data_IF_242709116500
#
_entry.id   IF_242709116500
#
_cell.length_a   1.000
_cell.length_b   1.000
_cell.length_c   1.000
_cell.angle_alpha   90.00
_cell.angle_beta   90.00
_cell.angle_gamma   90.00
#
_symmetry.space_group_name_H-M   'P 1'
#
loop_
_entity.id
_entity.type
_entity.pdbx_description
1 polymer ?
#
# COMPACT_ATOMS: atom_id res chain seq x y z
N UNK A 1 8.90 -5.88 17.71
CA UNK A 1 9.72 -4.48 17.57
C UNK A 1 7.91 -2.91 18.21
N UNK A 2 8.41 -1.26 17.53
CA UNK A 2 7.27 -0.65 17.65
C UNK A 2 6.77 -0.48 16.64
N UNK A 3 5.97 -1.05 16.11
CA UNK A 3 4.98 -1.45 14.85
C UNK A 3 4.33 -0.42 14.82
N UNK A 4 3.66 0.31 16.04
CA UNK A 4 2.90 1.37 15.98
C UNK A 4 3.52 2.54 15.57
N UNK A 5 4.47 2.78 15.97
CA UNK A 5 5.64 4.37 15.73
C UNK A 5 5.98 3.93 14.77
N UNK A 6 6.21 3.29 13.29
CA UNK A 6 7.34 2.97 13.11
C UNK A 6 5.95 3.56 11.73
N UNK A 7 4.69 2.64 11.56
CA UNK A 7 3.54 3.02 10.74
C UNK A 7 3.12 4.51 11.13
N UNK A 8 2.88 4.85 12.17
CA UNK A 8 3.23 6.60 12.47
C UNK A 8 3.71 7.10 11.43
N UNK A 9 5.16 6.95 11.59
CA UNK A 9 5.71 7.57 10.74
C UNK A 9 6.11 7.83 9.54
N UNK A 10 5.41 6.32 9.01
CA UNK A 10 4.82 6.10 7.33
C UNK A 10 3.65 7.29 7.25
N UNK A 11 3.04 7.10 8.05
CA UNK A 11 1.61 7.95 7.84
C UNK A 11 1.81 9.42 7.48
N UNK A 12 2.90 9.95 8.79
CA UNK A 12 2.82 11.16 8.69
C UNK A 12 4.01 11.59 7.30
N UNK A 13 4.79 10.87 7.00
CA UNK A 13 5.68 10.88 5.27
C UNK A 13 4.82 10.89 4.70
N UNK A 14 3.44 9.99 4.37
CA UNK A 14 2.81 9.95 3.41
C UNK A 14 1.99 11.56 3.31
N UNK A 15 1.78 11.92 4.48
CA UNK A 15 0.53 13.19 4.72
C UNK A 15 1.99 14.44 4.10
N UNK A 16 2.89 14.49 4.61
CA UNK A 16 3.71 15.18 4.32
C UNK A 16 4.30 15.48 2.51
N UNK A 17 4.28 14.16 1.65
CA UNK A 17 4.19 14.12 0.44
C UNK A 17 3.47 14.41 -0.24
N UNK A 18 2.49 14.26 0.61
CA UNK A 18 1.18 14.01 -0.18
C UNK A 18 0.65 16.00 0.02
N UNK A 19 1.15 16.77 1.04
CA UNK A 19 0.95 17.82 0.92
C UNK A 19 2.63 18.96 0.18
N UNK A 20 3.39 17.85 -0.18
CA UNK A 20 4.05 18.54 -0.94
C UNK A 20 4.20 18.28 -2.32
N UNK A 21 3.04 17.78 -3.10
CA UNK A 21 2.62 17.33 -4.45
C UNK A 21 1.43 17.39 -4.83
N UNK A 22 0.89 18.14 -5.96
CA UNK A 22 -0.50 17.53 -6.63
C UNK A 22 -0.95 16.84 -6.65
N UNK A 23 -2.14 16.34 -6.85
CA UNK A 23 -2.45 14.89 -6.70
C UNK A 23 -3.21 14.59 -8.24
N UNK A 24 -2.85 15.25 -9.03
CA UNK A 24 -3.46 15.21 -10.48
C UNK A 24 -2.25 16.52 -11.34
N UNK A 25 -1.69 16.05 -12.67
CA UNK A 25 -1.29 17.00 -13.56
C UNK A 25 -1.71 18.24 -13.44
N UNK A 26 -0.32 19.65 -13.72
CA UNK A 26 -1.60 20.77 -14.05
C UNK A 26 -1.92 21.49 -12.81
N UNK A 27 -1.36 20.97 -11.57
CA UNK A 27 -2.30 21.71 -10.20
C UNK A 27 -1.38 22.44 -9.99
N UNK A 28 -1.32 22.89 -8.20
CA UNK A 28 -0.97 24.21 -8.30
C UNK A 28 0.53 24.25 -7.85
N UNK A 29 1.67 23.12 -7.57
CA UNK A 29 2.70 23.15 -7.24
C UNK A 29 3.45 22.57 -8.31
N UNK A 30 2.93 21.99 -9.18
CA UNK A 30 3.03 21.54 -11.11
C UNK A 30 3.58 20.17 -11.09
N UNK A 31 4.00 19.66 -9.87
CA UNK A 31 4.53 18.32 -9.86
C UNK A 31 3.52 17.43 -9.08
N UNK A 32 2.77 16.39 -10.04
CA UNK A 32 1.96 15.69 -9.17
C UNK A 32 2.54 14.51 -9.31
N UNK A 33 1.93 13.64 -7.54
CA UNK A 33 2.61 12.62 -6.97
C UNK A 33 1.11 11.50 -7.19
N UNK A 34 1.22 10.32 -6.65
CA UNK A 34 0.70 8.89 -6.62
C UNK A 34 1.40 8.37 -5.54
N UNK A 35 0.50 7.30 -4.53
CA UNK A 35 1.02 6.33 -3.91
C UNK A 35 -0.04 4.86 -4.19
N UNK A 36 1.49 4.04 -3.64
CA UNK A 36 1.05 2.80 -4.32
C UNK A 36 1.79 2.04 -2.91
N UNK A 37 0.72 1.57 -2.16
CA UNK A 37 0.68 0.60 -0.15
C UNK A 37 0.99 -0.53 -0.47
N UNK A 38 1.97 -0.61 -0.16
CA UNK A 38 2.20 -2.66 0.23
C UNK A 38 1.89 -2.71 1.35
N UNK A 39 0.59 -2.80 2.19
CA UNK A 39 0.15 -2.99 3.09
C UNK A 39 -0.59 -4.79 3.23
N UNK A 40 0.23 -5.75 4.18
CA UNK A 40 -0.14 -7.02 4.01
C UNK A 40 -1.79 -7.07 4.86
N UNK A 41 -2.31 -8.01 5.16
CA UNK A 41 -3.51 -8.65 5.39
C UNK A 41 -3.59 -8.74 6.75
N UNK A 42 -1.99 -9.22 7.19
CA UNK A 42 -2.28 -9.02 8.78
C UNK A 42 -1.93 -7.58 9.58
N UNK A 43 -2.08 -6.23 8.56
CA UNK A 43 -2.22 -5.07 9.21
C UNK A 43 -3.59 -4.93 9.49
N UNK A 44 -4.71 -5.40 9.25
CA UNK A 44 -6.10 -5.62 9.48
C UNK A 44 -6.24 -5.56 10.79
N UNK A 45 -5.93 -6.62 11.58
CA UNK A 45 -5.19 -6.69 13.02
C UNK A 45 -5.32 -5.13 13.39
N UNK A 46 -4.69 -4.24 13.10
CA UNK A 46 -5.06 -3.16 13.91
C UNK A 46 -5.43 -2.05 13.00
N UNK A 47 -6.98 -1.96 13.12
CA UNK A 47 -7.68 -0.99 12.24
C UNK A 47 -7.20 0.56 12.13
N UNK A 48 -7.47 0.88 13.23
CA UNK A 48 -6.65 2.22 13.60
C UNK A 48 -5.23 2.74 13.37
N UNK A 49 -4.66 1.95 12.84
CA UNK A 49 -3.12 2.20 11.64
C UNK A 49 -3.42 1.72 10.74
N UNK A 50 -4.02 1.36 9.73
CA UNK A 50 -4.17 1.04 8.56
C UNK A 50 -3.86 2.17 7.59
N UNK A 51 -2.65 2.10 7.31
CA UNK A 51 -2.05 3.21 5.83
C UNK A 51 -3.11 3.53 5.13
N UNK A 52 -3.96 2.28 4.47
CA UNK A 52 -4.88 2.52 3.28
C UNK A 52 -6.40 3.86 3.91
N UNK A 53 -6.57 3.78 5.10
CA UNK A 53 -7.61 4.39 5.24
C UNK A 53 -7.02 6.23 4.97
N UNK A 54 -5.60 6.48 4.71
CA UNK A 54 -5.03 7.48 4.59
C UNK A 54 -5.62 8.20 2.66
N UNK A 55 -6.01 7.15 2.35
CA UNK A 55 -7.14 7.32 1.04
C UNK A 55 -8.37 8.04 0.81
N UNK A 56 -9.06 8.10 1.78
CA UNK A 56 -10.35 8.97 2.33
C UNK A 56 -9.99 10.25 2.46
N UNK A 57 -8.86 10.37 3.22
CA UNK A 57 -8.68 12.16 3.23
C UNK A 57 -7.84 12.85 2.19
N UNK A 58 -6.79 11.91 1.77
CA UNK A 58 -6.10 12.78 1.17
C UNK A 58 -6.30 12.99 -0.83
N UNK A 59 -6.41 13.60 -1.36
CA UNK A 59 -6.85 13.65 -2.50
C UNK A 59 -6.29 12.94 -3.87
N UNK A 60 -5.06 13.06 -3.56
CA UNK A 60 -3.74 11.91 -4.00
C UNK A 60 -4.44 10.72 -4.43
N UNK A 61 -4.56 9.92 -5.26
CA UNK A 61 -4.42 8.62 -5.94
C UNK A 61 -3.87 7.36 -5.21
N UNK A 62 -4.71 6.43 -3.94
CA UNK A 62 -3.89 5.59 -3.49
C UNK A 62 -4.41 4.30 -4.03
N UNK A 63 -2.84 3.76 -4.68
CA UNK A 63 -2.87 2.18 -4.90
C UNK A 63 -2.62 0.91 -3.82
N UNK A 64 -3.70 0.59 -3.10
CA UNK A 64 -3.65 -0.61 -2.27
C UNK A 64 -2.82 -1.92 -2.82
N UNK A 65 -2.41 -2.96 -2.43
CA UNK A 65 -1.63 -4.04 -3.07
C UNK A 65 -1.23 -4.95 -2.06
N UNK A 66 -2.12 -5.95 -1.65
CA UNK A 66 -2.07 -6.71 -1.23
C UNK A 66 -0.73 -7.68 -1.61
N UNK A 67 -0.45 -9.02 -1.14
CA UNK A 67 0.22 -10.19 -0.90
C UNK A 67 0.32 -10.56 -2.48
N UNK A 68 -1.28 -10.80 -3.00
CA UNK A 68 -1.25 -11.26 -4.47
C UNK A 68 -0.66 -10.70 -5.52
N UNK A 69 -0.91 -9.24 -5.34
CA UNK A 69 -0.34 -8.26 -6.38
C UNK A 69 0.78 -7.83 -6.28
N UNK A 70 1.49 -7.81 -5.55
CA UNK A 70 2.89 -7.12 -5.29
C UNK A 70 3.97 -7.50 -6.39
N UNK A 71 3.97 -9.02 -6.51
CA UNK A 71 4.13 -9.41 -8.19
C UNK A 71 4.51 -8.55 -9.43
N UNK A 72 3.12 -8.47 -9.79
CA UNK A 72 2.59 -7.87 -10.73
C UNK A 72 2.75 -6.04 -10.40
N UNK A 73 2.53 -5.87 -9.41
CA UNK A 73 2.68 -4.10 -9.18
C UNK A 73 4.03 -3.52 -9.22
N UNK A 74 4.96 -4.72 -8.94
CA UNK A 74 6.34 -4.01 -8.81
C UNK A 74 7.09 -4.50 -10.09
N UNK A 75 6.59 -5.40 -11.43
CA UNK A 75 6.81 -5.51 -12.45
C UNK A 75 6.44 -4.16 -13.42
N UNK A 76 5.34 -3.72 -12.98
CA UNK A 76 4.34 -2.92 -13.65
C UNK A 76 5.12 -1.23 -13.33
N UNK A 77 5.52 -1.36 -11.98
CA UNK A 77 6.51 -0.14 -11.41
C UNK A 77 7.75 0.02 -12.57
N UNK A 78 8.50 -1.77 -12.60
CA UNK A 78 9.97 -1.24 -12.91
C UNK A 78 9.87 -1.52 -14.58
N UNK A 79 9.05 -1.99 -14.98
CA UNK A 79 8.49 -1.53 -16.72
C UNK A 79 8.51 -0.15 -16.89
N UNK A 80 7.94 0.37 -16.01
CA UNK A 80 7.68 2.10 -15.99
C UNK A 80 9.31 3.13 -15.46
N UNK A 81 9.84 2.36 -14.65
CA UNK A 81 11.46 3.12 -14.36
C UNK A 81 12.09 3.23 -15.68
N UNK A 82 12.04 1.99 -16.26
CA UNK A 82 12.83 1.32 -17.59
C UNK A 82 12.67 2.09 -18.52
N UNK A 83 11.01 2.54 -18.79
CA UNK A 83 10.43 3.37 -19.87
C UNK A 83 11.33 4.72 -19.62
N UNK A 84 11.04 5.37 -18.12
CA UNK A 84 11.52 6.80 -17.84
C UNK A 84 12.69 6.79 -18.42
N UNK A 85 13.69 5.90 -17.86
CA UNK A 85 15.07 6.11 -18.43
C UNK A 85 15.23 5.89 -19.86
N UNK A 86 14.74 5.21 -20.52
CA UNK A 86 15.17 5.10 -22.02
C UNK A 86 14.47 6.29 -22.70
N UNK A 87 13.17 7.14 -22.35
CA UNK A 87 12.78 8.44 -22.39
C UNK A 87 13.13 9.53 -22.10
N UNK A 88 14.39 9.43 -21.26
CA UNK A 88 14.82 10.49 -20.65
C UNK A 88 13.36 11.12 -20.32
N UNK A 89 12.48 10.69 -19.76
CA UNK A 89 11.39 11.94 -18.60
C UNK A 89 11.91 12.00 -17.53
N UNK A 90 12.46 13.27 -17.17
CA UNK A 90 12.84 14.03 -16.15
C UNK A 90 11.99 14.18 -14.96
N UNK A 91 10.22 15.05 -15.40
CA UNK A 91 9.35 15.48 -15.04
C UNK A 91 8.37 14.65 -14.54
N UNK A 92 8.01 13.14 -15.04
CA UNK A 92 7.13 12.06 -14.28
C UNK A 92 6.77 12.68 -13.00
N UNK A 93 5.16 12.28 -12.91
CA UNK A 93 4.35 11.87 -12.31
C UNK A 93 5.47 11.71 -10.83
N UNK A 94 5.48 11.69 -9.68
CA UNK A 94 6.13 10.98 -8.62
C UNK A 94 5.01 9.98 -8.04
N UNK A 95 5.96 8.74 -8.19
CA UNK A 95 5.67 7.61 -7.30
C UNK A 95 5.90 6.73 -6.11
N UNK A 96 5.11 7.25 -5.03
CA UNK A 96 6.06 6.75 -3.76
C UNK A 96 5.48 5.52 -3.88
N UNK A 97 6.11 4.61 -3.30
CA UNK A 97 6.02 2.84 -3.04
C UNK A 97 6.47 2.99 -2.23
N UNK A 98 4.95 2.33 -1.05
CA UNK A 98 5.18 2.32 0.22
C UNK A 98 5.13 0.92 1.11
N UNK A 99 6.55 0.21 1.59
CA UNK A 99 6.09 -0.95 2.16
C UNK A 99 6.02 -0.93 3.67
N UNK A 100 4.71 -1.42 4.29
CA UNK A 100 4.03 -1.49 5.05
C UNK A 100 4.88 -2.03 6.05
N UNK A 101 5.19 -3.51 6.07
CA UNK A 101 6.01 -4.63 6.55
C UNK A 101 6.78 -5.45 5.82
N UNK A 102 8.30 -5.52 5.88
CA UNK A 102 8.97 -5.45 4.19
C UNK A 102 8.75 -7.59 4.94
N UNK A 103 9.05 -7.88 5.88
CA UNK A 103 8.91 -9.57 6.25
C UNK A 103 7.44 -9.89 5.79
N UNK A 104 6.78 -9.09 5.49
CA UNK A 104 5.66 -10.31 5.04
C UNK A 104 5.70 -10.34 3.56
N UNK A 105 6.29 -9.67 2.58
CA UNK A 105 6.32 -9.96 1.30
C UNK A 105 7.32 -11.21 1.24
N UNK A 106 6.91 -12.42 1.28
CA UNK A 106 8.28 -12.90 0.96
C UNK A 106 8.99 -12.92 -0.22
N UNK A 107 8.01 -12.76 -1.35
CA UNK A 107 8.69 -12.84 -2.66
C UNK A 107 9.61 -11.57 -3.36
N UNK A 108 9.58 -10.28 -2.08
CA UNK A 108 10.47 -9.86 -1.85
C UNK A 108 12.28 -10.20 -1.75
N UNK A 109 11.90 -11.07 -0.96
CA UNK A 109 13.26 -11.97 -0.47
C UNK A 109 13.74 -12.33 -1.87
N UNK A 110 15.39 -12.27 -1.61
CA UNK A 110 16.20 -12.80 -2.57
C UNK A 110 16.47 -14.13 -2.30
N UNK A 111 15.85 -15.16 -3.82
CA UNK A 111 16.55 -16.54 -4.20
C UNK A 111 17.35 -17.04 -3.88
N UNK A 112 18.01 -17.84 -2.90
CA UNK A 112 19.77 -18.59 -2.95
C UNK A 112 19.97 -19.25 -4.28
N UNK A 113 20.62 -18.11 -4.62
CA UNK A 113 21.21 -18.46 -5.97
C UNK A 113 20.94 -16.88 -7.44
N UNK A 114 20.06 -16.11 -6.87
CA UNK A 114 20.60 -14.79 -7.22
C UNK A 114 21.28 -13.70 -7.05
N UNK A 115 22.80 -14.20 -8.23
CA UNK A 115 24.29 -14.17 -7.51
C UNK A 115 24.37 -12.86 -8.75
N UNK A 116 23.39 -11.61 -9.21
CA UNK A 116 23.50 -10.69 -9.48
C UNK A 116 24.33 -10.50 -11.38
N UNK A 117 23.89 -11.30 -11.86
CA UNK A 117 24.44 -11.80 -13.03
C UNK A 117 23.52 -12.93 -14.43
N UNK A 118 22.54 -12.27 -14.51
CA UNK A 118 22.04 -12.67 -15.46
C UNK A 118 23.03 -12.55 -16.78
N UNK A 119 23.86 -13.43 -17.15
CA UNK A 119 24.08 -13.94 -18.46
C UNK A 119 23.37 -14.53 -19.49
N UNK A 120 21.88 -14.29 -19.33
CA UNK A 120 20.91 -14.96 -20.15
C UNK A 120 20.20 -14.06 -21.03
N UNK A 121 19.94 -13.40 -22.10
CA UNK A 121 19.02 -12.90 -22.63
C UNK A 121 17.64 -12.78 -22.57
N UNK A 122 17.12 -13.70 -21.75
CA UNK A 122 15.38 -14.06 -21.43
C UNK A 122 14.77 -14.59 -20.81
N UNK A 123 15.55 -14.39 -19.40
CA UNK A 123 14.86 -14.04 -18.45
C UNK A 123 14.13 -12.72 -17.60
N UNK A 124 13.03 -12.93 -17.47
CA UNK A 124 12.12 -11.95 -17.17
C UNK A 124 12.78 -11.58 -15.46
N UNK A 125 12.70 -10.31 -15.26
CA UNK A 125 13.51 -9.95 -13.98
C UNK A 125 12.02 -10.55 -13.22
N UNK A 126 12.85 -10.99 -11.73
CA UNK A 126 11.64 -11.51 -10.58
C UNK A 126 11.32 -10.58 -9.61
N UNK A 127 10.28 -10.45 -8.80
CA UNK A 127 10.12 -9.73 -7.81
C UNK A 127 11.13 -8.86 -7.12
N UNK A 128 11.88 -9.89 -6.61
CA UNK A 128 13.11 -9.05 -5.97
C UNK A 128 14.31 -8.06 -6.58
N UNK A 129 14.48 -8.85 -7.85
CA UNK A 129 15.12 -7.80 -8.86
C UNK A 129 13.99 -6.40 -9.10
N UNK A 130 13.47 -6.45 -9.44
CA UNK A 130 12.44 -5.37 -9.92
C UNK A 130 12.10 -4.31 -8.85
N UNK A 131 12.39 -4.88 -7.42
CA UNK A 131 12.39 -4.18 -6.16
C UNK A 131 13.82 -3.21 -5.86
N UNK A 132 14.60 -4.21 -6.50
CA UNK A 132 15.88 -3.69 -6.04
C UNK A 132 16.10 -2.59 -7.84
N UNK A 133 15.45 -2.60 -8.29
CA UNK A 133 15.82 -1.83 -9.24
C UNK A 133 14.82 -0.32 -9.24
N UNK A 134 13.77 -0.55 -8.54
CA UNK A 134 13.32 0.54 -8.04
C UNK A 134 13.96 1.39 -7.25
N UNK A 135 15.18 0.86 -6.33
CA UNK A 135 15.81 1.23 -5.23
C UNK A 135 16.33 1.94 -5.56
N UNK A 136 17.35 1.68 -6.59
CA UNK A 136 18.85 1.74 -7.22
C UNK A 136 18.11 2.66 -8.51
N UNK A 137 17.70 2.60 -9.34
CA UNK A 137 17.15 3.85 -10.56
C UNK A 137 15.90 4.47 -10.41
N UNK A 138 14.95 3.77 -9.40
CA UNK A 138 13.81 5.21 -9.26
C UNK A 138 13.82 6.36 -9.44
N UNK A 139 14.57 6.67 -8.33
CA UNK A 139 14.90 8.07 -7.59
C UNK A 139 15.06 9.38 -8.76
N UNK A 140 16.42 8.53 -10.16
CA UNK A 140 16.47 9.14 -10.87
C UNK A 140 15.54 9.77 -11.65
N UNK A 141 14.23 8.71 -12.08
CA UNK A 141 13.18 9.37 -12.93
C UNK A 141 12.12 9.25 -11.94
N UNK A 142 11.61 9.76 -11.02
CA UNK A 142 11.00 10.20 -9.99
C UNK A 142 10.27 9.13 -9.06
N UNK A 143 10.71 7.80 -8.92
CA UNK A 143 9.90 6.77 -8.06
C UNK A 143 10.92 6.68 -7.30
N UNK A 144 10.20 6.21 -5.54
CA UNK A 144 10.76 6.46 -4.87
C UNK A 144 10.22 5.52 -3.88
N UNK A 145 11.24 5.00 -3.13
CA UNK A 145 10.92 3.52 -1.60
C UNK A 145 10.46 4.65 -0.53
N UNK A 146 9.18 3.85 0.04
CA UNK A 146 9.69 3.97 1.62
C UNK A 146 9.53 2.98 2.01
N UNK A 147 10.00 2.51 2.96
CA UNK A 147 9.98 0.68 3.63
C UNK A 147 10.25 0.71 4.86
N UNK A 148 9.29 0.53 5.95
CA UNK A 148 9.91 -0.23 7.26
C UNK A 148 9.39 -1.68 6.89
N UNK A 149 10.48 -2.12 7.97
CA UNK A 149 11.15 -3.40 8.35
C UNK A 149 11.14 -3.61 9.69
N UNK A 150 11.19 -4.79 10.22
CA UNK A 150 11.05 -5.28 11.58
C UNK A 150 12.13 -5.04 12.46
N UNK A 151 13.21 -5.81 11.34
CA UNK A 151 14.57 -6.37 11.89
C UNK A 151 15.39 -5.74 10.92
N UNK A 152 17.35 -6.20 11.16
CA UNK A 152 17.91 -5.61 10.27
C UNK A 152 18.11 -7.22 9.79
N UNK A 153 18.01 -8.34 10.82
CA UNK A 153 18.09 -9.88 9.85
C UNK A 153 16.89 -9.69 8.51
N UNK A 154 15.36 -9.21 8.96
CA UNK A 154 14.60 -9.00 7.83
C UNK A 154 14.73 -8.90 6.09
N UNK A 155 15.58 -7.12 6.79
CA UNK A 155 16.06 -6.40 6.00
C UNK A 155 17.06 -7.02 4.92
N UNK A 156 17.86 -7.87 5.57
CA UNK A 156 19.50 -8.30 4.86
C UNK A 156 18.97 -9.34 4.14
N UNK A 157 17.58 -10.21 4.56
CA UNK A 157 16.90 -11.03 3.76
C UNK A 157 16.36 -10.47 2.24
N UNK A 158 16.28 -9.44 2.08
CA UNK A 158 15.55 -8.58 1.05
C UNK A 158 16.79 -8.21 0.26
N UNK A 159 17.42 -7.00 0.87
CA UNK A 159 18.78 -6.05 0.33
C UNK A 159 20.27 -6.76 0.46
N UNK A 160 20.99 -6.87 -0.57
CA UNK A 160 22.13 -7.14 -0.41
C UNK A 160 23.09 -5.75 0.88
N UNK A 161 23.84 -6.24 1.23
CA UNK A 161 24.53 -4.78 2.39
C UNK A 161 25.14 -3.54 1.61
N UNK A 162 25.26 -3.75 0.00
CA UNK A 162 25.47 -3.10 -0.93
C UNK A 162 24.24 -1.55 -1.32
N UNK A 163 23.06 -2.81 -1.45
CA UNK A 163 21.99 -1.84 -1.97
C UNK A 163 21.53 -1.24 -1.06
N UNK A 164 21.83 -1.40 0.51
CA UNK A 164 21.29 -0.37 2.07
C UNK A 164 21.66 0.65 1.64
N UNK A 165 22.71 1.29 0.95
CA UNK A 165 23.49 2.74 0.86
C UNK A 165 22.60 3.52 -0.16
N UNK A 166 21.86 2.49 -0.85
CA UNK A 166 20.77 3.44 -1.48
C UNK A 166 19.71 3.91 -0.53
N UNK A 167 19.55 3.84 0.49
CA UNK A 167 18.64 4.45 1.55
C UNK A 167 19.52 5.48 2.71
N UNK A 168 19.20 6.43 1.63
CA UNK A 168 20.00 7.95 2.18
C UNK A 168 18.95 8.65 3.38
N UNK A 169 17.98 8.36 3.56
CA UNK A 169 17.19 8.78 4.44
C UNK A 169 16.59 7.46 5.32
N UNK A 170 17.37 7.31 6.27
CA UNK A 170 17.00 6.24 7.50
C UNK A 170 16.36 6.57 8.96
N UNK A 171 15.32 6.03 9.03
CA UNK A 171 15.25 5.95 10.95
C UNK A 171 15.23 4.97 11.76
N UNK A 172 16.55 5.04 12.59
CA UNK A 172 16.20 3.69 13.27
C UNK A 172 15.19 3.71 14.70
N UNK A 173 14.54 2.65 15.04
CA UNK A 173 14.14 3.08 16.82
C UNK A 173 15.40 2.34 17.41
N UNK A 174 15.37 1.38 18.55
CA UNK A 174 16.37 0.96 19.23
C UNK A 174 16.40 -0.57 19.00
N UNK A 175 17.49 -0.80 18.71
CA UNK A 175 18.15 -1.79 18.64
C UNK A 175 19.25 -2.49 18.86
N UNK A 176 19.80 -3.12 18.31
CA UNK A 176 21.22 -3.63 19.32
C UNK A 176 22.44 -2.92 18.52
N UNK A 177 23.86 -3.17 19.16
CA UNK A 177 24.81 -1.87 19.20
C UNK A 177 25.36 -2.35 17.62
N UNK A 178 25.07 -3.95 17.51
CA UNK A 178 26.19 -4.35 16.32
C UNK A 178 24.92 -4.16 15.03
N UNK A 179 23.64 -4.02 15.38
CA UNK A 179 22.67 -3.89 14.31
C UNK A 179 22.94 -2.48 13.50
N UNK A 180 23.23 -1.43 14.52
CA UNK A 180 23.11 -0.17 14.64
C UNK A 180 24.39 0.46 13.88
N UNK A 181 25.59 -0.70 14.50
CA UNK A 181 27.02 -0.16 13.28
C UNK A 181 26.99 -0.62 12.46
N UNK A 182 26.03 -2.22 12.00
CA UNK A 182 25.98 -2.14 10.47
C UNK A 182 25.22 -1.59 9.40
N UNK A 183 24.16 -0.55 10.53
CA UNK A 183 23.23 -0.79 9.39
C UNK A 183 23.92 1.62 8.97
N UNK A 184 24.02 1.73 10.50
CA UNK A 184 24.86 3.27 9.92
C UNK A 184 26.14 3.73 10.67
N UNK A 185 27.00 2.50 10.76
CA UNK A 185 28.58 2.55 10.92
C UNK A 185 28.73 3.73 12.18
N UNK A 186 27.44 3.28 13.13
CA UNK A 186 27.62 3.54 15.08
C UNK A 186 26.54 3.18 15.61
N UNK A 187 26.92 2.92 17.02
CA UNK A 187 26.13 1.63 17.80
C UNK A 187 24.97 2.72 18.49
N UNK A 188 24.65 3.88 18.17
CA UNK A 188 24.01 5.09 18.93
C UNK A 188 22.62 4.74 18.57
N UNK A 189 21.76 3.90 17.90
CA UNK A 189 20.69 3.31 18.12
C UNK A 189 20.39 2.36 19.36
N UNK A 190 21.53 1.63 19.79
CA UNK A 190 21.66 0.83 21.44
C UNK A 190 21.05 1.68 22.38
N UNK A 191 21.34 2.85 22.27
CA UNK A 191 21.07 3.92 23.52
C UNK A 191 19.91 4.87 23.17
N UNK A 192 18.77 4.52 22.58
CA UNK A 192 17.43 5.07 22.35
C UNK A 192 16.72 4.50 23.55
N UNK A 193 16.20 5.63 23.62
CA UNK A 193 15.61 4.98 24.65
C UNK A 193 13.99 4.08 23.97
N UNK A 194 12.62 3.93 24.67
CA UNK A 194 11.18 2.97 24.23
C UNK A 194 10.56 4.66 22.99
N UNK A 195 10.75 6.10 22.95
CA UNK A 195 9.79 6.69 22.27
C UNK A 195 10.82 7.64 21.97
N UNK A 196 11.86 7.08 21.35
CA UNK A 196 12.81 8.04 20.72
C UNK A 196 13.29 6.76 19.21
N UNK A 197 13.27 8.03 18.60
CA UNK A 197 13.86 7.43 16.87
C UNK A 197 15.74 8.28 16.86
N UNK A 198 16.39 7.45 15.84
CA UNK A 198 17.38 8.53 15.27
C UNK A 198 16.56 8.58 13.64
N UNK A 199 16.74 9.84 13.26
CA UNK A 199 17.39 10.10 11.96
C UNK A 199 18.15 10.56 11.59
N UNK A 200 18.49 9.69 10.35
CA UNK A 200 19.81 9.89 9.54
C UNK A 200 19.65 10.23 7.81
N UNK A 201 20.48 11.56 7.66
CA UNK A 201 20.52 11.65 6.55
C UNK A 201 21.95 11.19 5.73
N UNK A 202 22.18 10.40 4.86
CA UNK A 202 23.36 10.19 4.91
C UNK A 202 24.31 11.32 3.96
N UNK A 203 23.48 11.81 2.81
CA UNK A 203 24.18 12.85 2.25
C UNK A 203 24.55 13.88 3.01
N UNK A 204 23.96 14.80 3.84
CA UNK A 204 24.13 15.63 4.22
C UNK A 204 25.18 15.19 5.80
N UNK A 205 25.26 13.92 6.04
CA UNK A 205 25.75 13.64 7.28
C UNK A 205 24.86 14.10 8.35
N UNK A 206 23.55 14.24 8.56
CA UNK A 206 22.98 14.98 9.54
C UNK A 206 22.43 13.02 10.16
N UNK A 207 22.57 13.60 11.84
CA UNK A 207 22.34 12.20 13.09
C UNK A 207 21.50 13.16 13.91
N UNK A 208 20.34 12.39 13.88
CA UNK A 208 19.47 13.68 15.06
C UNK A 208 18.08 12.70 15.93
N UNK A 209 18.05 12.91 16.39
CA UNK A 209 17.43 12.20 18.01
C UNK A 209 15.98 12.88 18.09
N UNK A 210 14.77 12.00 17.68
CA UNK A 210 13.85 12.64 18.14
C UNK A 210 12.29 11.73 18.39
N UNK A 211 11.34 12.51 18.92
CA UNK A 211 9.85 11.85 19.47
C UNK A 211 9.13 11.44 18.31
N UNK A 212 9.20 10.49 17.73
CA UNK A 212 7.80 9.96 16.58
C UNK A 212 6.81 10.66 17.02
N UNK A 213 5.91 10.99 15.65
CA UNK A 213 4.54 11.36 15.70
C UNK A 213 3.76 10.17 16.21
N UNK A 214 2.34 10.53 16.64
CA UNK A 214 1.56 9.27 16.37
C UNK A 214 0.93 9.62 15.59
N UNK A 215 0.23 8.44 15.43
CA UNK A 215 -0.62 8.08 13.79
C UNK A 215 -1.50 9.41 13.91
N UNK A 216 -1.85 10.05 12.50
CA UNK A 216 -2.50 11.18 12.82
C UNK A 216 -4.39 11.06 12.94
N UNK A 217 -5.18 11.54 13.63
CA UNK A 217 -6.17 11.36 14.01
C UNK A 217 -7.20 12.27 13.31
N UNK A 218 -8.51 11.18 12.96
CA UNK A 218 -9.49 11.92 12.16
C UNK A 218 -9.92 13.84 12.14
N UNK A 219 -9.76 14.07 13.73
CA UNK A 219 -10.04 15.55 13.70
C UNK A 219 -9.37 16.66 12.84
N UNK A 220 -7.59 15.63 12.98
CA UNK A 220 -6.46 17.31 12.35
C UNK A 220 -6.42 16.12 10.79
N UNK A 221 -6.87 15.21 10.37
CA UNK A 221 -6.83 14.66 8.71
C UNK A 221 -7.72 15.69 8.09
N UNK A 222 -9.04 16.15 8.61
CA UNK A 222 -10.40 16.42 8.20
C UNK A 222 -9.50 17.89 7.60
N UNK A 223 -8.80 18.58 8.66
CA UNK A 223 -8.12 20.07 8.41
C UNK A 223 -7.62 20.01 7.32
N UNK A 224 -6.21 19.18 7.41
CA UNK A 224 -5.32 18.90 6.09
C UNK A 224 -6.26 18.39 4.98
N UNK A 225 -7.17 17.37 4.95
CA UNK A 225 -7.87 17.47 3.74
C UNK A 225 -8.34 18.63 3.05
N UNK A 226 -9.38 19.44 3.95
CA UNK A 226 -9.73 20.76 3.56
C UNK A 226 -8.93 21.04 3.06
N UNK A 227 -8.06 21.55 3.49
CA UNK A 227 -6.12 22.70 3.19
C UNK A 227 -6.08 21.72 2.01
N UNK A 228 -5.92 20.55 1.91
CA UNK A 228 -5.13 19.99 0.27
C UNK A 228 -6.15 20.29 -0.61
N UNK A 229 -7.32 19.97 -0.34
CA UNK A 229 -8.98 19.76 -1.71
C UNK A 229 -8.82 21.31 -2.10
N UNK A 230 -8.87 22.34 -1.19
CA UNK A 230 -9.08 23.84 -1.27
C UNK A 230 -8.24 24.49 -3.03
N UNK A 231 -6.79 23.83 -2.67
CA UNK A 231 -6.17 24.21 -3.41
C UNK A 231 -6.79 23.59 -4.81
N UNK A 232 -5.71 24.05 -5.98
CA UNK A 232 -5.97 23.75 -7.65
C UNK A 232 -5.16 22.45 -7.66
N UNK A 233 -6.18 21.47 -7.88
CA UNK A 233 -5.63 20.06 -7.85
C UNK A 233 -5.33 19.35 -9.15
N UNK A 234 -5.40 20.49 -10.14
CA UNK A 234 -4.79 19.63 -11.52
C UNK A 234 -6.40 18.98 -12.31
N UNK A 235 -6.30 18.38 -13.32
CA UNK A 235 -6.84 17.53 -13.60
C UNK A 235 -6.24 15.70 -14.23
N UNK A 236 -7.27 15.05 -13.47
CA UNK A 236 -7.20 13.50 -13.39
C UNK A 236 -6.90 12.95 -14.58
N UNK A 237 -6.05 12.82 -15.28
CA UNK A 237 -5.47 11.61 -16.39
C UNK A 237 -6.07 10.74 -16.53
N UNK A 238 -6.67 10.04 -17.49
CA UNK A 238 -6.79 8.31 -17.44
C UNK A 238 -5.08 7.93 -17.24
N UNK A 239 -5.20 6.62 -16.83
CA UNK A 239 -3.84 6.02 -16.65
C UNK A 239 -4.01 4.66 -17.51
N UNK A 240 -3.01 4.80 -18.59
CA UNK A 240 -3.05 3.39 -19.29
C UNK A 240 -3.23 2.57 -18.18
N UNK A 241 -4.45 1.47 -18.47
CA UNK A 241 -4.78 0.37 -17.99
C UNK A 241 -3.39 -0.74 -18.35
N UNK A 242 -2.61 -1.07 -17.06
CA UNK A 242 -1.90 -1.78 -17.41
C UNK A 242 -2.68 -3.25 -16.91
N UNK A 243 -2.59 -4.16 -18.00
CA UNK A 243 -3.39 -5.58 -18.14
C UNK A 243 -2.28 -5.92 -17.05
N UNK A 244 -2.54 -6.57 -15.84
CA UNK A 244 -2.17 -7.62 -15.41
C UNK A 244 -2.13 -9.00 -16.22
N UNK A 245 -1.06 -9.76 -16.57
CA UNK A 245 -1.37 -10.65 -17.57
C UNK A 245 -2.15 -11.32 -17.70
N UNK A 246 -3.43 -12.04 -16.27
CA UNK A 246 -4.40 -12.27 -16.12
C UNK A 246 -5.58 -11.33 -16.94
N UNK A 247 -5.38 -10.09 -17.30
CA UNK A 247 -5.99 -9.44 -18.44
C UNK A 247 -6.35 -9.01 -19.46
N UNK A 248 -4.95 -9.86 -20.45
CA UNK A 248 -4.74 -10.13 -21.79
C UNK A 248 -5.70 -10.54 -22.30
N UNK A 249 -6.76 -9.69 -23.47
CA UNK A 249 -7.57 -10.60 -23.95
C UNK A 249 -7.16 -11.88 -24.88
N UNK A 250 -7.07 -13.29 -24.54
CA UNK A 250 -6.63 -14.01 -25.29
C UNK A 250 -6.48 -14.01 -26.76
N UNK A 251 -4.99 -14.21 -27.60
CA UNK A 251 -4.86 -13.96 -28.59
C UNK A 251 -5.92 -15.81 -29.11
N UNK A 252 -6.36 -15.01 -30.30
CA UNK A 252 -6.92 -16.47 -31.24
C UNK A 252 -6.32 -17.95 -30.60
N UNK A 253 -4.75 -17.62 -30.82
CA UNK A 253 -4.10 -19.02 -31.38
C UNK A 253 -3.83 -19.47 -29.78
N UNK A 254 -4.07 -18.91 -28.50
CA UNK A 254 -4.14 -19.18 -27.38
C UNK A 254 -5.37 -20.07 -27.11
N UNK A 255 -6.71 -19.22 -27.66
CA UNK A 255 -7.89 -20.05 -27.44
C UNK A 255 -8.28 -21.30 -28.42
N UNK A 256 -7.44 -21.51 -29.77
CA UNK A 256 -6.98 -22.65 -30.08
C UNK A 256 -6.57 -23.88 -29.26
N UNK A 257 -5.29 -23.25 -28.63
CA UNK A 257 -4.64 -24.53 -27.80
C UNK A 257 -5.25 -25.33 -26.57
N UNK A 258 -6.23 -24.32 -26.28
CA UNK A 258 -6.36 -24.27 -24.96
C UNK A 258 -8.33 -25.24 -25.29
N UNK A 259 -8.69 -24.99 -26.64
CA UNK A 259 -9.60 -26.21 -27.17
C UNK A 259 -8.83 -27.89 -27.31
N UNK A 260 -7.83 -27.88 -27.64
CA UNK A 260 -6.96 -28.74 -27.60
C UNK A 260 -6.88 -29.93 -26.30
N UNK A 261 -6.44 -29.04 -25.09
CA UNK A 261 -6.82 -30.04 -23.97
C UNK A 261 -7.95 -30.05 -23.63
N UNK A 262 -9.24 -30.17 -24.16
CA UNK A 262 -10.18 -30.55 -23.32
C UNK A 262 -10.44 -32.33 -23.67
N UNK A 263 -9.77 -33.36 -22.46
CA UNK A 263 -9.45 -34.25 -22.43
C UNK A 263 -10.95 -35.36 -22.62
N UNK A 264 -11.00 -36.26 -23.88
CA UNK A 264 -12.31 -36.95 -23.84
C UNK A 264 -12.23 -37.68 -22.62
N UNK A 265 -13.28 -37.67 -21.63
CA UNK A 265 -13.71 -38.52 -20.85
C UNK A 265 -15.07 -38.84 -21.28
N UNK A 266 -14.87 -40.39 -21.88
CA UNK A 266 -15.82 -41.43 -22.04
C UNK A 266 -16.02 -41.78 -20.61
N UNK A 267 -17.39 -40.98 -20.35
CA UNK A 267 -17.97 -42.18 -18.84
C UNK A 267 -18.83 -43.11 -19.71
N UNK A 268 -18.44 -44.21 -20.01
CA UNK A 268 -19.51 -45.40 -19.83
C UNK A 268 -21.02 -45.75 -19.18
N UNK A 269 -21.66 -45.66 -19.55
CA UNK A 269 -22.86 -45.67 -18.56
C UNK A 269 -23.91 -46.95 -18.94
N UNK A 270 -23.65 -48.04 -17.81
CA UNK A 270 -25.00 -48.71 -18.73
C UNK A 270 -26.38 -48.56 -18.71
N UNK A 271 -27.36 -48.74 -20.24
CA UNK A 271 -28.42 -48.19 -20.06
C UNK A 271 -29.16 -49.19 -19.84
N UNK A 272 -29.57 -49.02 -18.47
CA UNK A 272 -31.13 -50.41 -17.68
C UNK A 272 -32.40 -50.06 -18.55
N UNK A 273 -33.29 -50.23 -19.14
CA UNK A 273 -34.37 -49.94 -19.97
C UNK A 273 -35.45 -50.74 -18.88
N UNK A 274 -36.10 -49.91 -18.13
CA UNK A 274 -37.53 -50.09 -17.52
C UNK A 274 -38.33 -49.38 -16.51
N UNK A 275 -38.89 -48.97 -17.18
CA UNK A 275 -40.24 -48.46 -16.38
C UNK A 275 -40.37 -46.82 -16.27
N UNK A 276 -41.09 -46.35 -17.04
CA UNK A 276 -42.60 -45.58 -16.52
C UNK A 276 -42.45 -44.12 -16.28
N UNK A 277 -43.18 -43.32 -17.40
CA UNK A 277 -43.62 -41.88 -16.78
C UNK A 277 -44.44 -42.38 -15.73
N UNK A 278 -44.70 -41.07 -14.82
CA UNK A 278 -46.17 -40.88 -14.52
C UNK A 278 -46.19 -38.93 -14.94
N UNK A 279 -47.45 -38.43 -14.64
CA UNK A 279 -48.11 -37.27 -15.18
C UNK A 279 -48.23 -36.50 -14.59
N UNK A 280 -47.75 -35.01 -14.59
CA UNK A 280 -48.16 -33.49 -14.05
C UNK A 280 -49.49 -33.89 -13.50
N UNK A 281 -49.52 -33.43 -12.22
CA UNK A 281 -51.09 -32.81 -11.59
C UNK A 281 -51.00 -31.42 -11.12
N UNK A 282 -51.73 -30.53 -10.94
CA UNK A 282 -51.96 -28.75 -10.73
C UNK A 282 -52.26 -29.20 -9.37
N UNK A 283 -51.68 -28.32 -8.61
CA UNK A 283 -52.45 -28.13 -7.38
C UNK A 283 -52.65 -26.19 -6.83
N UNK A 284 -53.17 -25.22 -6.98
CA UNK A 284 -53.59 -24.09 -6.49
C UNK A 284 -53.42 -23.72 -5.09
N UNK A 285 -52.88 -23.46 -4.52
CA UNK A 285 -53.50 -23.05 -3.16
C UNK A 285 -53.02 -21.30 -2.73
N UNK A 286 -53.93 -20.67 -2.05
CA UNK A 286 -54.00 -19.36 -2.19
C UNK A 286 -53.69 -18.65 -0.89
N UNK A 287 -53.32 -17.20 -0.90
CA UNK A 287 -53.67 -16.00 -0.28
C UNK A 287 -52.69 -16.22 1.20
N UNK A 288 -51.83 -15.76 1.75
CA UNK A 288 -52.39 -14.08 2.33
C UNK A 288 -51.16 -13.39 2.76
N UNK A 289 -51.36 -11.91 2.40
CA UNK A 289 -50.42 -10.87 2.68
C UNK A 289 -51.19 -10.18 4.12
N UNK A 290 -49.98 -10.09 5.19
CA UNK A 290 -50.13 -9.25 6.06
C UNK A 290 -48.97 -8.03 5.94
N UNK A 291 -49.65 -7.08 5.92
CA UNK A 291 -49.02 -5.34 6.45
C UNK A 291 -48.92 -5.25 7.57
N UNK A 292 -47.91 -5.00 8.32
CA UNK A 292 -47.88 -4.06 9.72
C UNK A 292 -47.63 -2.91 9.47
N UNK A 293 -48.44 -1.26 9.53
CA UNK A 293 -48.39 -0.04 9.46
C UNK A 293 -47.76 -0.08 11.11
N UNK A 294 -47.04 0.92 10.90
CA UNK A 294 -46.87 2.06 12.23
C UNK A 294 -47.65 2.30 12.70
N UNK A 295 -46.80 2.73 14.02
CA UNK A 295 -47.13 3.47 15.17
C UNK A 295 -45.74 4.64 15.79
N UNK A 296 -46.26 5.77 15.66
CA UNK A 296 -45.37 7.02 16.07
C UNK A 296 -46.09 7.52 16.93
N UNK A 297 -45.57 7.56 18.21
CA UNK A 297 -45.92 9.11 19.20
C UNK A 297 -44.62 9.15 19.50
N UNK A 298 -44.70 10.47 20.03
CA UNK A 298 -43.73 11.42 20.75
C UNK A 298 -44.49 12.12 21.99
N UNK A 299 -43.66 12.22 23.60
CA UNK A 299 -43.42 12.71 24.35
C UNK A 299 -42.50 12.59 25.46
N UNK A 300 -41.96 14.07 25.50
CA UNK A 300 -42.09 15.35 25.81
C UNK A 300 -41.61 16.40 26.91
N UNK A 301 -41.23 17.94 26.58
CA UNK A 301 -40.39 18.57 27.03
C UNK A 301 -40.20 19.30 28.03
N UNK A 302 -39.48 19.82 28.49
CA UNK A 302 -39.18 20.95 29.18
C UNK A 302 -38.49 20.91 30.82
N UNK A 303 -37.74 22.27 30.72
CA UNK A 303 -37.09 22.80 31.86
C UNK A 303 -36.08 22.24 32.42
N UNK A 304 -34.81 23.14 32.63
CA UNK A 304 -35.04 24.17 33.28
C UNK A 304 -32.94 25.16 32.94
N UNK A 305 -33.17 26.10 33.09
CA UNK A 305 -32.01 27.74 33.24
C UNK A 305 -31.29 27.60 34.56
N UNK A 306 -30.13 27.76 34.66
CA UNK A 306 -29.61 28.85 35.74
C UNK A 306 -28.35 28.11 36.66
N UNK A 307 -27.28 28.53 36.93
CA UNK A 307 -26.66 30.00 36.66
C UNK A 307 -25.29 29.85 37.42
N UNK A 308 -24.37 30.78 37.66
CA UNK A 308 -23.36 30.86 38.65
C UNK A 308 -21.60 30.88 37.75
N UNK A 309 -21.34 32.02 37.61
CA UNK A 309 -20.00 32.62 37.98
C UNK A 309 -19.16 32.27 38.97
N UNK A 310 -18.07 32.61 38.75
CA UNK A 310 -16.78 33.02 39.38
C UNK A 310 -15.39 32.47 39.63
N UNK A 311 -14.37 33.08 38.25
CA UNK A 311 -13.64 34.12 38.76
C UNK A 311 -12.32 34.09 39.43
N UNK A 312 -11.37 34.32 39.72
CA UNK A 312 -10.04 33.80 40.54
C UNK A 312 -9.24 33.34 40.18
N UNK A 313 -7.98 33.62 39.67
CA UNK A 313 -6.36 34.31 39.84
C UNK A 313 -5.96 34.38 40.94
N UNK A 314 -4.45 34.22 41.32
CA UNK A 314 -3.50 34.30 42.26
C UNK A 314 -2.99 32.87 42.40
N UNK A 315 -1.55 32.81 42.48
CA UNK A 315 -0.39 33.65 42.39
C UNK A 315 0.83 32.22 41.76
#
# INVERSE_FOLDING_TARGET
>A
QREDLAVSILAMSIVGLAAAHDPFPNGALGRSARFVLLEPAAAEEHPDLLLSQLSQWLPHEFESVGRLGVTDSLESIATEVQRRLDEQVLNGEAIFVIVRDLARFRELRRSEGDFGYSFGEDKKAGPAQNFTTLLKDGPTVGIHLLVWCDSLTNLMRTFERGTLKEFELRVLFQMSGSDSSQLVDSPMASKLGPQRALFIHEETGTLEKFRPYSFPQAPWLEIVSGTLRARRQGTPQPRPIRLSQENKPKTSEELMEFSQFSFSAEVDVPIDSSAGLPKRSSETDSFQSDSITDNMKPDGAAGDQQDETASGLES
#
